data_IF_323851284661
#
_entry.id   IF_323851284661
#
_cell.length_a   1.000
_cell.length_b   1.000
_cell.length_c   1.000
_cell.angle_alpha   90.00
_cell.angle_beta   90.00
_cell.angle_gamma   90.00
#
_symmetry.space_group_name_H-M   'P 1'
#
loop_
_entity.id
_entity.type
_entity.pdbx_description
1 polymer ?
#
# COMPACT_ATOMS: atom_id res chain seq x y z
N UNK A 1 13.54 10.78 7.26
CA UNK A 1 13.88 9.38 7.51
C UNK A 1 13.70 9.00 8.65
N UNK A 2 14.70 8.90 9.45
CA UNK A 2 15.20 8.70 10.63
C UNK A 2 14.48 9.06 11.62
N UNK A 3 14.63 10.57 11.72
CA UNK A 3 13.67 11.23 13.01
C UNK A 3 11.87 10.96 13.17
N UNK A 4 11.76 10.69 11.93
CA UNK A 4 9.78 9.46 11.55
C UNK A 4 10.38 7.93 12.25
N UNK A 5 11.21 7.25 11.79
CA UNK A 5 11.40 5.96 12.14
C UNK A 5 11.67 6.03 13.69
N UNK A 6 12.32 6.61 14.62
CA UNK A 6 12.80 7.03 15.48
C UNK A 6 11.84 7.42 16.42
N UNK A 7 10.03 8.00 15.96
CA UNK A 7 9.03 8.16 16.47
C UNK A 7 8.45 7.29 15.96
N UNK A 8 8.34 6.14 15.60
CA UNK A 8 7.79 4.91 14.75
C UNK A 8 7.02 4.51 15.56
N UNK A 9 7.45 3.60 16.57
CA UNK A 9 7.61 2.63 17.56
C UNK A 9 7.49 1.28 16.94
N UNK A 10 7.58 1.59 15.13
CA UNK A 10 8.27 -0.02 14.40
C UNK A 10 9.27 -0.41 14.64
N UNK A 11 9.63 -1.49 14.21
CA UNK A 11 11.28 -2.32 14.21
C UNK A 11 11.87 -1.36 13.64
N UNK A 12 13.51 -0.81 14.30
CA UNK A 12 14.44 0.12 13.54
C UNK A 12 15.25 -0.90 13.32
N UNK A 13 15.94 -2.11 13.82
CA UNK A 13 17.46 -2.64 13.43
C UNK A 13 17.60 -3.18 12.29
N UNK A 14 16.44 -3.02 11.09
CA UNK A 14 16.45 -2.77 10.37
C UNK A 14 15.60 -2.24 9.30
N UNK A 15 15.76 -1.70 8.29
CA UNK A 15 14.84 -0.83 7.60
C UNK A 15 14.78 -1.01 5.24
N UNK A 16 14.05 -0.49 5.23
CA UNK A 16 14.39 -0.24 3.77
C UNK A 16 13.74 1.08 3.36
N UNK A 17 14.88 1.85 3.03
CA UNK A 17 14.37 3.33 2.57
C UNK A 17 14.04 3.09 1.11
N UNK A 18 13.00 3.18 0.59
CA UNK A 18 12.32 3.69 -0.47
C UNK A 18 12.34 4.76 -1.49
N UNK A 19 12.63 5.69 -0.46
CA UNK A 19 12.31 7.44 -1.30
C UNK A 19 11.13 7.87 -1.50
N UNK A 20 10.89 8.23 -2.57
CA UNK A 20 9.44 8.22 -3.55
C UNK A 20 8.71 7.09 -4.20
N UNK A 21 8.44 6.76 -3.90
CA UNK A 21 7.40 5.76 -5.29
C UNK A 21 7.29 6.28 -6.55
N UNK A 22 6.97 5.66 -7.38
CA UNK A 22 6.87 5.97 -8.54
C UNK A 22 5.17 6.80 -9.04
N UNK A 23 5.58 8.31 -9.68
CA UNK A 23 4.49 8.46 -9.90
C UNK A 23 3.26 8.06 -10.42
N UNK A 24 3.34 7.47 -11.59
CA UNK A 24 2.64 6.95 -12.29
C UNK A 24 2.07 4.96 -11.48
N UNK A 25 0.64 5.24 -11.56
CA UNK A 25 -0.31 4.16 -10.47
C UNK A 25 0.41 2.69 -11.09
N UNK A 26 0.46 2.15 -12.06
CA UNK A 26 0.55 1.06 -12.67
C UNK A 26 2.45 0.78 -12.15
N UNK A 27 3.23 1.81 -12.11
CA UNK A 27 4.55 1.33 -11.91
C UNK A 27 4.48 1.53 -10.23
N UNK A 28 3.61 2.13 -9.53
CA UNK A 28 3.86 2.47 -8.14
C UNK A 28 3.18 0.71 -7.69
N UNK A 29 1.82 0.87 -8.25
CA UNK A 29 1.69 -0.90 -7.67
C UNK A 29 2.57 -1.93 -8.02
N UNK A 30 3.12 -1.75 -8.58
CA UNK A 30 4.53 -2.93 -9.28
C UNK A 30 5.62 -2.73 -7.94
N UNK A 31 6.17 -1.45 -7.91
CA UNK A 31 7.09 -1.17 -6.63
C UNK A 31 6.38 -1.86 -5.68
N UNK A 32 5.34 -1.77 -4.90
CA UNK A 32 4.56 -1.93 -3.99
C UNK A 32 4.32 -3.38 -3.76
N UNK A 33 4.37 -4.11 -4.61
CA UNK A 33 3.43 -5.54 -5.13
C UNK A 33 5.18 -6.20 -4.66
N UNK A 34 6.38 -5.79 -5.44
CA UNK A 34 7.73 -6.09 -5.11
C UNK A 34 8.36 -6.39 -3.10
N UNK A 35 7.53 -5.22 -2.56
CA UNK A 35 7.58 -4.81 -1.52
C UNK A 35 6.70 -5.29 -0.18
N UNK A 36 5.74 -5.81 -1.32
CA UNK A 36 4.37 -7.05 -0.24
C UNK A 36 4.95 -7.82 0.91
N UNK A 37 6.31 -8.71 0.48
CA UNK A 37 6.54 -9.21 1.30
C UNK A 37 7.95 -9.12 1.90
N UNK A 38 8.33 -7.47 1.90
CA UNK A 38 9.54 -7.30 2.62
C UNK A 38 9.19 -7.40 4.04
N UNK A 39 10.17 -7.92 4.96
CA UNK A 39 9.87 -8.33 6.62
C UNK A 39 11.11 -7.22 7.33
N UNK A 40 11.69 -6.22 6.74
CA UNK A 40 11.99 -5.23 7.29
C UNK A 40 10.98 -4.22 7.29
N UNK A 41 10.94 -3.02 8.11
CA UNK A 41 10.24 -1.68 8.28
C UNK A 41 9.87 -1.18 6.89
N UNK A 42 9.81 -0.38 5.97
CA UNK A 42 9.57 -0.15 5.04
C UNK A 42 9.57 1.79 5.47
N UNK A 43 10.04 2.52 4.84
CA UNK A 43 10.14 3.94 4.98
C UNK A 43 9.75 4.85 2.95
N UNK A 44 8.92 5.55 3.27
CA UNK A 44 8.50 6.48 1.91
C UNK A 44 8.75 7.84 1.83
N UNK A 45 8.93 8.59 0.91
CA UNK A 45 8.43 9.82 1.03
C UNK A 45 7.68 10.03 -0.10
N UNK A 46 6.60 11.00 0.39
CA UNK A 46 5.48 11.18 -0.55
C UNK A 46 5.25 13.07 -0.91
N UNK A 47 4.71 13.26 -1.53
CA UNK A 47 4.17 14.88 -1.91
C UNK A 47 2.40 14.91 -1.59
N UNK A 48 2.59 15.93 -0.84
CA UNK A 48 1.08 16.38 -0.61
C UNK A 48 -0.16 16.24 -1.26
N UNK A 49 0.25 16.39 -2.84
CA UNK A 49 -0.63 16.01 -3.95
C UNK A 49 -1.18 14.36 -4.13
N UNK A 50 -0.12 13.77 -3.77
CA UNK A 50 -0.46 12.29 -4.04
C UNK A 50 -0.46 11.21 -3.03
N UNK A 51 -0.56 12.10 -1.47
CA UNK A 51 -0.29 10.76 -0.38
C UNK A 51 -1.88 10.05 -0.41
N UNK A 52 -2.91 10.50 -0.54
CA UNK A 52 -4.06 9.87 -0.11
C UNK A 52 -3.91 8.99 -1.24
N UNK A 53 -3.61 8.96 -2.82
CA UNK A 53 -3.58 7.60 -3.85
C UNK A 53 -2.67 6.75 -3.52
N UNK A 54 -1.27 7.55 -2.97
CA UNK A 54 -0.39 6.20 -2.15
C UNK A 54 -1.06 5.80 -1.63
N UNK A 55 -1.44 6.24 -0.21
CA UNK A 55 -2.10 4.98 0.99
C UNK A 55 -3.24 4.37 0.08
N UNK A 56 -3.89 4.71 -0.63
CA UNK A 56 -4.80 3.85 -1.52
C UNK A 56 -4.40 2.44 -2.03
N UNK A 57 -2.80 2.71 -3.02
CA UNK A 57 -2.57 1.89 -3.39
C UNK A 57 -1.79 1.07 -2.54
N UNK A 58 -1.10 1.94 -1.17
CA UNK A 58 -0.96 0.65 -0.08
C UNK A 58 -1.66 -0.03 0.65
N UNK A 59 -2.81 0.29 0.56
CA UNK A 59 -3.90 -0.34 1.53
C UNK A 59 -4.05 -1.06 0.57
N UNK A 60 -4.40 -1.10 -0.84
CA UNK A 60 -4.44 -2.35 -1.85
C UNK A 60 -3.36 -3.72 -1.62
N UNK A 61 -2.46 -3.10 -1.83
CA UNK A 61 -1.46 -3.92 -1.84
C UNK A 61 -0.41 -4.77 -0.71
N UNK A 62 -0.31 -3.54 0.38
CA UNK A 62 -0.17 -4.03 1.88
C UNK A 62 -0.96 -4.26 2.69
N UNK A 63 -2.13 -4.31 2.17
CA UNK A 63 -3.40 -4.68 3.49
C UNK A 63 -3.53 -3.76 4.59
N UNK A 64 -3.60 -4.31 5.99
CA UNK A 64 -4.11 -3.54 6.86
C UNK A 64 -2.57 -3.72 8.00
N UNK A 65 -1.83 -3.69 7.54
CA UNK A 65 -0.12 -2.90 7.81
C UNK A 65 -0.31 -1.83 8.73
N UNK A 66 0.23 -1.90 9.99
CA UNK A 66 0.55 -0.74 10.89
C UNK A 66 1.36 0.31 9.97
N UNK A 67 0.77 1.29 10.06
CA UNK A 67 2.04 2.60 9.28
C UNK A 67 1.81 3.91 10.00
N UNK A 68 2.84 4.29 9.98
CA UNK A 68 2.90 5.82 10.73
C UNK A 68 3.43 7.24 9.78
N UNK A 69 2.64 8.30 9.78
CA UNK A 69 2.81 9.05 8.57
C UNK A 69 2.98 10.32 9.40
N UNK A 70 4.31 11.08 9.21
CA UNK A 70 4.39 12.21 9.71
C UNK A 70 4.89 12.93 8.84
N UNK A 71 4.50 14.68 9.06
CA UNK A 71 4.38 15.42 8.35
C UNK A 71 5.79 16.26 8.45
N UNK A 72 6.49 16.98 8.00
CA UNK A 72 7.34 18.02 7.82
C UNK A 72 6.83 19.50 7.70
N UNK A 73 6.52 20.00 8.80
CA UNK A 73 6.31 21.53 8.74
C UNK A 73 6.99 22.35 9.97
N UNK A 74 8.18 23.09 9.66
CA UNK A 74 9.01 23.95 10.21
C UNK A 74 8.47 23.91 11.61
N UNK A 75 9.17 22.80 12.49
CA UNK A 75 9.21 23.09 14.03
C UNK A 75 8.00 23.21 14.93
N UNK A 76 6.73 23.77 14.33
CA UNK A 76 5.77 24.31 15.08
C UNK A 76 4.47 23.45 14.71
N UNK A 77 4.49 22.89 13.48
CA UNK A 77 2.99 22.11 12.86
C UNK A 77 3.50 20.81 12.76
N UNK A 78 4.50 19.58 13.62
CA UNK A 78 4.84 18.64 13.42
C UNK A 78 3.36 17.91 13.99
N UNK A 79 2.65 16.47 13.07
CA UNK A 79 2.07 15.75 12.98
C UNK A 79 2.38 14.56 12.99
N UNK A 80 1.90 13.73 13.67
CA UNK A 80 2.63 12.04 13.67
C UNK A 80 0.98 11.17 13.83
N UNK A 81 0.76 10.91 12.63
CA UNK A 81 -0.48 10.22 12.47
C UNK A 81 0.07 8.49 12.74
N UNK A 82 -0.74 7.43 13.49
CA UNK A 82 -0.43 6.20 13.50
C UNK A 82 -1.96 5.32 13.62
N UNK A 83 -1.81 4.23 13.16
CA UNK A 83 -2.59 3.46 13.17
C UNK A 83 -2.30 1.93 11.98
N UNK A 84 -3.50 1.67 11.72
CA UNK A 84 -3.16 1.00 10.34
C UNK A 84 -3.58 1.50 8.85
N UNK A 85 -3.25 1.20 7.75
CA UNK A 85 -3.00 1.71 6.35
C UNK A 85 -4.05 2.74 6.64
N UNK A 86 -5.38 1.90 6.79
CA UNK A 86 -7.10 2.36 6.75
C UNK A 86 -7.13 3.53 7.61
N UNK A 87 -6.58 3.66 8.68
CA UNK A 87 -7.13 4.33 9.81
C UNK A 87 -5.98 5.81 9.64
N UNK A 88 -4.87 5.70 9.12
CA UNK A 88 -4.10 6.88 9.04
C UNK A 88 -5.05 7.56 7.52
N UNK A 89 -5.29 6.31 6.40
CA UNK A 89 -5.78 7.39 4.79
C UNK A 89 -7.24 8.08 5.70
N UNK A 90 -7.61 7.43 6.66
CA UNK A 90 -8.63 8.31 7.67
C UNK A 90 -8.92 9.55 8.34
N UNK A 91 -8.09 9.47 8.96
CA UNK A 91 -7.11 10.96 9.90
C UNK A 91 -6.05 11.47 8.95
N UNK A 92 -5.95 11.64 7.91
CA UNK A 92 -5.14 12.37 7.30
C UNK A 92 -6.05 13.12 6.56
N UNK A 93 -7.20 12.17 5.52
CA UNK A 93 -8.68 12.89 4.92
C UNK A 93 -9.44 13.84 6.33
N UNK A 94 -9.35 13.59 7.09
CA UNK A 94 -10.07 14.80 7.85
C UNK A 94 -9.08 15.81 8.73
N UNK A 95 -7.94 15.81 7.88
CA UNK A 95 -6.75 16.77 8.36
C UNK A 95 -6.12 17.54 7.06
N UNK A 96 -5.29 17.89 7.63
CA UNK A 96 -4.45 19.49 6.87
C UNK A 96 -3.39 18.42 5.49
N UNK A 97 -3.69 18.45 4.22
CA UNK A 97 -2.84 17.38 3.66
C UNK A 97 -1.40 18.59 2.83
N UNK A 98 -1.07 19.55 3.22
CA UNK A 98 0.03 20.58 3.34
C UNK A 98 1.16 19.96 4.02
N UNK A 99 2.65 19.94 3.23
CA UNK A 99 3.30 19.95 3.46
C UNK A 99 4.33 18.38 2.97
N UNK A 100 5.49 17.89 3.10
CA UNK A 100 6.56 17.00 2.82
C UNK A 100 5.57 15.41 3.59
N UNK A 101 5.60 14.29 3.44
CA UNK A 101 4.96 13.72 4.49
C UNK A 101 6.32 11.97 4.01
N UNK A 102 6.93 11.35 5.63
CA UNK A 102 7.31 10.73 5.28
C UNK A 102 6.48 9.12 6.02
N UNK A 103 6.21 8.26 5.79
CA UNK A 103 5.55 7.24 6.31
C UNK A 103 6.47 6.06 6.03
N UNK A 104 6.26 5.72 6.99
CA UNK A 104 6.84 4.47 7.46
C UNK A 104 5.91 3.54 7.94
N UNK A 105 6.11 1.87 7.33
CA UNK A 105 4.95 0.88 7.40
C UNK A 105 5.85 -0.45 8.04
N UNK A 106 4.94 -0.60 8.82
CA UNK A 106 5.31 -2.48 9.35
C UNK A 106 5.93 -3.28 8.42
N UNK A 107 6.82 -4.08 8.40
CA UNK A 107 6.92 -5.36 7.88
C UNK A 107 6.28 -6.62 7.64
N UNK A 108 6.19 -6.93 6.70
CA UNK A 108 5.63 -8.00 6.44
C UNK A 108 5.71 -9.13 8.04
N UNK A 109 4.53 -9.70 8.50
CA UNK A 109 4.75 -10.53 9.27
C UNK A 109 5.39 -11.72 8.98
N UNK A 110 6.20 -12.10 9.53
CA UNK A 110 6.83 -13.90 9.41
C UNK A 110 6.19 -14.48 9.16
N UNK A 111 5.77 -15.66 8.04
CA UNK A 111 5.38 -16.80 7.54
C UNK A 111 3.58 -16.11 7.40
N UNK A 112 3.44 -14.82 7.20
CA UNK A 112 2.24 -14.22 6.31
C UNK A 112 1.74 -14.36 5.06
N UNK A 113 1.62 -16.01 5.10
CA UNK A 113 0.65 -16.22 4.05
C UNK A 113 -0.89 -15.31 3.88
N UNK A 114 -1.11 -14.61 2.88
CA UNK A 114 -2.19 -14.09 1.98
C UNK A 114 -2.72 -12.35 2.63
N UNK A 115 -2.37 -11.78 1.47
CA UNK A 115 -3.12 -10.35 1.21
C UNK A 115 -4.55 -11.09 1.73
N UNK A 116 -4.71 -10.11 3.02
CA UNK A 116 -5.85 -10.43 2.95
C UNK A 116 -7.41 -9.06 2.74
N UNK A 117 -7.13 -9.00 1.16
CA UNK A 117 -8.21 -8.94 0.18
C UNK A 117 -8.82 -10.31 -0.11
N UNK A 118 -9.79 -10.35 -0.54
CA UNK A 118 -10.40 -11.45 -1.21
C UNK A 118 -9.89 -11.28 -2.70
N UNK A 119 -9.75 -12.72 -3.49
CA UNK A 119 -9.12 -12.88 -4.95
C UNK A 119 -10.32 -12.07 -5.34
N UNK A 120 -11.62 -11.98 -5.15
CA UNK A 120 -12.76 -11.35 -5.90
C UNK A 120 -12.28 -9.83 -6.10
N UNK A 121 -11.59 -9.16 -4.77
CA UNK A 121 -11.88 -7.44 -4.96
C UNK A 121 -10.76 -7.17 -5.44
N UNK A 122 -9.40 -8.11 -5.60
CA UNK A 122 -8.10 -7.85 -6.09
C UNK A 122 -8.68 -7.98 -7.13
N UNK A 123 -8.70 -9.03 -7.85
CA UNK A 123 -9.39 -9.27 -9.54
C UNK A 123 -10.30 -7.96 -10.01
N UNK A 124 -10.78 -7.54 -9.23
CA UNK A 124 -12.05 -6.53 -9.41
C UNK A 124 -10.89 -4.90 -9.45
N UNK A 125 -10.39 -4.77 -8.82
CA UNK A 125 -9.29 -3.98 -9.17
C UNK A 125 -8.39 -3.77 -10.30
N UNK A 126 -7.75 -5.19 -10.23
CA UNK A 126 -6.71 -4.92 -11.60
C UNK A 126 -7.48 -4.86 -12.96
N UNK A 127 -9.17 -5.10 -12.98
CA UNK A 127 -9.74 -5.10 -14.44
C UNK A 127 -10.02 -3.66 -14.13
N UNK A 128 -11.26 -2.97 -13.21
CA UNK A 128 -11.82 -1.70 -13.58
C UNK A 128 -11.01 -0.74 -12.76
N UNK A 129 -9.61 -0.47 -12.52
CA UNK A 129 -8.93 0.59 -11.65
C UNK A 129 -7.56 0.47 -12.89
N UNK A 130 -7.22 -0.75 -12.63
CA UNK A 130 -6.03 -1.11 -13.60
C UNK A 130 -6.20 -0.98 -14.84
N UNK A 131 -7.75 -1.47 -15.71
CA UNK A 131 -7.50 -1.78 -16.68
C UNK A 131 -7.02 -2.44 -17.68
N UNK A 132 -6.54 -3.74 -16.89
CA UNK A 132 -5.92 -4.91 -17.40
C UNK A 132 -6.96 -5.73 -18.40
N UNK A 133 -7.06 -6.17 -19.41
CA UNK A 133 -7.34 -7.55 -19.89
C UNK A 133 -8.02 -8.26 -18.91
N UNK A 134 -8.92 -9.08 -18.72
CA UNK A 134 -9.36 -10.25 -17.88
C UNK A 134 -8.17 -11.22 -17.38
N UNK A 135 -7.91 -11.28 -18.87
CA UNK A 135 -6.91 -12.92 -19.07
C UNK A 135 -4.98 -12.28 -18.22
N UNK A 136 -5.00 -11.29 -18.80
CA UNK A 136 -3.69 -10.63 -17.85
C UNK A 136 -3.99 -9.97 -16.42
N UNK A 137 -5.14 -10.02 -15.58
CA UNK A 137 -5.57 -9.41 -14.50
C UNK A 137 -5.52 -11.19 -13.94
N UNK A 138 -6.28 -11.89 -14.22
CA UNK A 138 -5.95 -13.38 -13.77
C UNK A 138 -5.00 -14.02 -13.27
N UNK A 139 -3.84 -13.34 -14.23
CA UNK A 139 -2.73 -14.02 -13.98
C UNK A 139 -1.96 -13.21 -12.77
N UNK A 140 -2.05 -11.93 -12.82
CA UNK A 140 -1.30 -11.06 -11.84
C UNK A 140 -1.91 -11.49 -10.95
N UNK A 141 -3.07 -11.36 -10.64
CA UNK A 141 -3.67 -12.33 -9.15
C UNK A 141 -3.70 -13.56 -8.75
N UNK A 142 -3.51 -14.23 -9.65
CA UNK A 142 -2.82 -15.52 -9.65
C UNK A 142 -1.32 -15.66 -8.64
N UNK A 143 -0.82 -14.73 -8.89
CA UNK A 143 0.66 -14.60 -8.72
C UNK A 143 0.65 -13.99 -7.78
N UNK A 144 0.39 -12.85 -7.36
CA UNK A 144 0.18 -11.80 -6.39
C UNK A 144 0.02 -12.05 -5.11
N UNK A 145 -1.32 -12.98 -5.29
CA UNK A 145 -2.18 -13.89 -4.23
C UNK A 145 -1.43 -14.74 -3.99
N UNK A 146 -1.01 -15.81 -4.46
CA UNK A 146 -0.12 -17.07 -4.43
C UNK A 146 -1.34 -18.08 -4.64
N UNK A 147 -2.51 -17.43 -5.39
CA UNK A 147 -3.87 -18.75 -5.37
C UNK A 147 -3.45 -19.39 -6.65
N UNK A 148 -3.64 -20.24 -6.84
CA UNK A 148 -4.14 -21.13 -8.57
C UNK A 148 -5.05 -20.37 -9.07
N UNK A 149 -3.91 -20.37 -10.51
CA UNK A 149 -4.84 -19.38 -11.81
C UNK A 149 -6.17 -19.92 -11.73
N UNK A 150 -6.26 -21.44 -11.78
CA UNK A 150 -7.76 -22.34 -12.06
C UNK A 150 -8.99 -21.40 -10.91
N UNK A 151 -8.51 -20.95 -9.40
CA UNK A 151 -9.15 -20.64 -8.27
C UNK A 151 -9.41 -18.83 -9.08
N UNK A 152 -8.59 -18.38 -9.21
CA UNK A 152 -8.81 -17.00 -9.73
C UNK A 152 -9.52 -17.11 -11.50
N UNK A 153 -9.39 -17.70 -12.06
CA UNK A 153 -10.26 -17.78 -13.17
C UNK A 153 -11.58 -18.26 -12.59
N UNK A 154 -11.49 -19.05 -11.58
CA UNK A 154 -13.79 -19.36 -11.46
C UNK A 154 -13.90 -18.13 -11.08
N UNK A 155 -13.55 -17.58 -10.06
CA UNK A 155 -13.42 -15.91 -9.59
C UNK A 155 -13.68 -15.02 -10.91
N UNK A 156 -12.79 -14.85 -11.55
CA UNK A 156 -12.95 -14.33 -13.17
C UNK A 156 -14.43 -14.12 -13.99
N UNK A 157 -15.06 -15.81 -13.87
CA UNK A 157 -16.18 -15.97 -14.33
C UNK A 157 -17.14 -15.45 -13.61
N UNK A 158 -17.07 -15.13 -12.48
CA UNK A 158 -18.32 -14.53 -11.53
C UNK A 158 -18.76 -12.82 -11.58
N UNK A 159 -17.08 -12.30 -12.12
CA UNK A 159 -17.24 -11.26 -12.07
C UNK A 159 -17.85 -10.60 -13.68
N UNK A 160 -19.66 -10.28 -13.45
CA UNK A 160 -20.01 -9.16 -14.50
C UNK A 160 -19.27 -8.42 -14.97
N UNK A 161 -19.23 -8.21 -16.72
CA UNK A 161 -19.15 -7.20 -17.04
C UNK A 161 -20.13 -6.19 -16.98
N UNK A 162 -20.01 -5.30 -15.93
CA UNK A 162 -21.07 -4.31 -16.29
C UNK A 162 -20.34 -3.34 -17.09
N UNK A 163 -21.25 -3.48 -18.37
CA UNK A 163 -20.95 -2.59 -19.40
C UNK A 163 -20.68 -1.55 -19.39
#
# INVERSE_FOLDING_TARGET
AIAALSVSGLPTDRFVFEGFLPSKHTARMKRLTELAKEERTLIFYEAPHRIMQALEDMQTVLGDRKAVLTRELTKVHEQVLRGRIPDVRKQLEAGSMKGEFTIIVEAAASGADRVNISAEEYLKNLILHRGLPKKEAIAVAAHDLGVPKKEIYKIGLTIKEEG
#
